data_IF_729264447753
#
_entry.id   IF_729264447753
#
_cell.length_a   1.000
_cell.length_b   1.000
_cell.length_c   1.000
_cell.angle_alpha   90.00
_cell.angle_beta   90.00
_cell.angle_gamma   90.00
#
_symmetry.space_group_name_H-M   'P 1'
#
loop_
_entity.id
_entity.type
_entity.pdbx_description
1 polymer ?
#
# COMPACT_ATOMS: atom_id res chain seq x y z
N UNK A 1 -22.40 42.41 46.25
CA UNK A 1 -23.43 42.79 44.57
C UNK A 1 -23.40 41.08 43.63
N UNK A 2 -24.21 40.67 43.86
CA UNK A 2 -24.42 39.25 42.83
C UNK A 2 -24.28 39.41 41.40
N UNK A 3 -22.84 38.70 40.67
CA UNK A 3 -23.39 38.89 39.53
C UNK A 3 -24.13 38.29 39.05
N UNK A 4 -25.25 38.41 37.78
CA UNK A 4 -26.37 37.99 37.29
C UNK A 4 -26.18 36.84 36.10
N UNK A 5 -26.92 35.80 36.13
CA UNK A 5 -26.76 34.89 34.91
C UNK A 5 -27.13 34.82 33.47
N UNK A 6 -26.49 36.09 33.62
CA UNK A 6 -26.80 36.87 31.61
C UNK A 6 -25.58 36.45 31.15
N UNK A 7 -24.39 36.20 31.86
CA UNK A 7 -23.34 36.32 31.09
C UNK A 7 -22.82 34.97 30.66
N UNK A 8 -24.22 33.66 30.36
CA UNK A 8 -23.67 32.31 30.26
C UNK A 8 -24.68 32.24 28.85
N UNK A 9 -25.48 32.83 28.44
CA UNK A 9 -25.95 33.20 27.26
C UNK A 9 -24.87 33.67 26.36
N UNK A 10 -23.96 33.01 25.67
CA UNK A 10 -22.87 33.87 24.31
C UNK A 10 -21.90 32.94 24.34
N UNK A 11 -21.54 31.79 24.70
CA UNK A 11 -20.23 31.40 24.56
C UNK A 11 -20.31 29.39 24.43
N UNK A 12 -20.66 29.61 23.28
CA UNK A 12 -20.03 27.47 23.40
C UNK A 12 -21.43 26.64 22.33
N UNK A 13 -22.24 27.97 21.36
CA UNK A 13 -22.49 27.50 20.11
C UNK A 13 -21.97 27.54 19.03
N UNK A 14 -21.66 26.61 18.20
CA UNK A 14 -20.54 26.31 17.51
C UNK A 14 -19.00 25.90 18.04
N UNK A 15 -18.61 24.16 17.70
CA UNK A 15 -17.49 23.89 16.73
C UNK A 15 -17.83 22.49 16.86
N UNK A 16 -19.11 21.65 16.70
CA UNK A 16 -19.26 20.11 16.05
C UNK A 16 -18.48 20.25 14.83
N UNK A 17 -16.69 20.40 15.17
CA UNK A 17 -15.99 20.04 13.57
C UNK A 17 -16.48 18.57 13.71
N UNK A 18 -17.02 17.90 12.45
CA UNK A 18 -17.06 16.81 11.88
C UNK A 18 -15.46 16.10 11.08
N UNK A 19 -14.86 15.60 11.85
CA UNK A 19 -13.55 14.80 11.05
C UNK A 19 -14.00 14.19 10.26
N UNK A 20 -13.89 14.80 8.89
CA UNK A 20 -14.14 13.82 7.66
C UNK A 20 -12.85 12.95 8.16
N UNK A 21 -12.78 11.91 7.77
CA UNK A 21 -11.87 10.50 7.53
C UNK A 21 -11.69 10.56 5.75
N UNK A 22 -11.00 11.01 5.72
CA UNK A 22 -9.98 10.78 4.33
C UNK A 22 -9.40 9.36 4.28
N UNK A 23 -10.27 8.66 4.07
CA UNK A 23 -9.44 6.90 4.08
C UNK A 23 -8.86 7.47 2.19
N UNK A 24 -7.49 7.69 2.24
CA UNK A 24 -6.71 7.76 1.43
C UNK A 24 -5.97 6.16 1.29
N UNK A 25 -6.84 5.11 0.08
CA UNK A 25 -7.00 3.32 0.17
C UNK A 25 -6.68 3.19 -1.34
N UNK A 26 -6.12 4.23 -1.95
CA UNK A 26 -6.13 3.84 -3.57
C UNK A 26 -4.57 3.91 -3.76
N UNK A 27 -3.52 4.15 -2.94
CA UNK A 27 -2.04 3.94 -2.79
C UNK A 27 -1.54 3.05 -2.63
N UNK A 28 -2.28 2.52 -1.46
CA UNK A 28 -1.81 1.28 -0.38
C UNK A 28 -1.52 -0.02 -1.76
N UNK A 29 -2.28 -0.12 -2.84
CA UNK A 29 -2.41 -1.41 -3.45
C UNK A 29 -1.88 -0.85 -5.17
N UNK A 30 -0.91 0.12 -5.40
CA UNK A 30 -0.11 0.19 -6.54
C UNK A 30 0.58 -0.51 -6.84
N UNK A 31 0.57 -1.66 -7.62
CA UNK A 31 1.91 -2.55 -8.05
C UNK A 31 3.33 -2.06 -8.27
N UNK A 32 2.93 -1.26 -8.86
CA UNK A 32 4.48 -0.28 -9.44
C UNK A 32 4.94 0.61 -8.61
N UNK A 33 4.51 1.25 -8.03
CA UNK A 33 4.65 1.80 -6.85
C UNK A 33 5.44 1.26 -5.51
N UNK A 34 5.05 0.11 -5.18
CA UNK A 34 5.50 -0.70 -3.95
C UNK A 34 6.36 -1.50 -4.73
N UNK A 35 6.40 -1.81 -5.86
CA UNK A 35 7.89 -2.13 -7.07
C UNK A 35 8.90 -1.38 -6.91
N UNK A 36 8.56 -0.13 -6.96
CA UNK A 36 9.77 0.56 -7.08
C UNK A 36 10.34 0.93 -5.37
N UNK A 37 9.52 1.11 -4.33
CA UNK A 37 9.92 1.76 -2.97
C UNK A 37 10.32 0.90 -2.46
N UNK A 38 9.70 -1.16 -2.73
CA UNK A 38 10.70 -1.93 -1.44
C UNK A 38 11.32 -3.09 -2.64
N UNK A 39 10.61 -3.22 -3.69
CA UNK A 39 11.78 -4.60 -4.60
C UNK A 39 13.13 -3.79 -4.71
N UNK A 40 12.99 -2.77 -5.25
CA UNK A 40 14.70 -2.28 -5.99
C UNK A 40 15.71 -2.26 -5.00
N UNK A 41 14.91 -1.85 -3.11
CA UNK A 41 16.37 -1.71 -3.07
C UNK A 41 17.05 -2.94 -2.60
N UNK A 42 16.45 -3.88 -3.34
CA UNK A 42 17.71 -5.35 -3.73
C UNK A 42 17.82 -5.47 -5.22
N UNK A 43 17.52 -5.06 -5.93
CA UNK A 43 17.32 -5.72 -7.16
C UNK A 43 17.53 -4.21 -8.24
N UNK A 44 18.58 -3.73 -8.36
CA UNK A 44 19.30 -2.45 -9.64
C UNK A 44 19.41 -2.89 -11.02
N UNK A 45 20.17 -3.64 -11.35
CA UNK A 45 20.38 -4.21 -12.20
C UNK A 45 20.26 -5.36 -13.06
N UNK A 46 18.71 -4.84 -13.51
CA UNK A 46 17.65 -5.65 -14.56
C UNK A 46 16.99 -6.98 -13.94
N UNK A 47 16.86 -6.78 -12.86
CA UNK A 47 16.28 -7.95 -11.91
C UNK A 47 15.45 -8.97 -11.95
N UNK A 48 14.91 -9.44 -12.85
CA UNK A 48 14.00 -10.33 -13.44
C UNK A 48 14.15 -10.65 -14.91
N UNK A 49 14.87 -10.24 -15.39
CA UNK A 49 15.18 -11.01 -16.85
C UNK A 49 16.36 -11.79 -17.51
N UNK A 50 16.66 -12.05 -16.21
CA UNK A 50 17.48 -13.27 -16.69
C UNK A 50 17.32 -14.25 -14.94
N UNK A 51 15.96 -13.95 -14.33
CA UNK A 51 15.77 -14.93 -12.96
C UNK A 51 14.42 -15.53 -12.86
N UNK A 52 13.73 -15.89 -15.11
CA UNK A 52 12.95 -16.90 -14.93
C UNK A 52 13.30 -18.20 -14.43
N UNK A 53 14.59 -18.76 -14.66
CA UNK A 53 14.33 -20.61 -14.25
C UNK A 53 13.67 -20.45 -12.46
N UNK A 54 12.61 -21.11 -12.66
CA UNK A 54 12.09 -21.27 -10.89
C UNK A 54 10.36 -20.78 -10.85
N UNK A 55 10.67 -19.40 -11.91
CA UNK A 55 8.97 -19.20 -11.57
C UNK A 55 8.72 -19.05 -13.33
N UNK A 56 7.51 -20.56 -13.03
CA UNK A 56 7.17 -20.61 -14.26
C UNK A 56 5.57 -20.37 -14.93
N UNK A 57 5.00 -19.93 -13.80
CA UNK A 57 3.48 -19.46 -13.93
C UNK A 57 3.39 -18.17 -12.89
N UNK A 58 2.14 -17.73 -12.92
CA UNK A 58 1.76 -16.52 -12.22
C UNK A 58 1.69 -16.99 -10.47
N UNK A 59 1.51 -18.28 -10.04
CA UNK A 59 1.17 -18.75 -9.10
C UNK A 59 2.25 -18.74 -8.24
N UNK A 60 3.71 -19.04 -9.18
CA UNK A 60 4.59 -19.34 -8.62
C UNK A 60 5.65 -18.04 -8.63
N UNK A 61 5.11 -17.11 -9.35
CA UNK A 61 5.73 -15.69 -8.97
C UNK A 61 4.80 -15.26 -7.74
N UNK A 62 3.54 -14.73 -7.58
CA UNK A 62 3.15 -14.91 -6.08
C UNK A 62 3.46 -15.13 -5.16
N UNK A 63 3.48 -16.43 -5.29
CA UNK A 63 4.75 -17.03 -3.94
C UNK A 63 5.83 -16.18 -3.81
N UNK A 64 6.62 -16.02 -4.96
CA UNK A 64 7.82 -15.41 -4.95
C UNK A 64 7.58 -13.97 -4.32
N UNK A 65 6.62 -13.71 -4.60
CA UNK A 65 6.80 -12.33 -3.65
C UNK A 65 6.34 -12.27 -2.62
N UNK A 66 5.52 -12.78 -1.85
CA UNK A 66 4.77 -13.27 -0.46
C UNK A 66 6.41 -13.47 -0.28
N UNK A 67 7.19 -13.98 -0.29
CA UNK A 67 8.44 -14.65 0.51
C UNK A 67 9.39 -13.37 -0.05
N UNK A 68 9.78 -12.52 -0.90
CA UNK A 68 10.40 -11.36 -0.92
C UNK A 68 9.49 -10.72 0.42
N UNK A 69 8.15 -9.99 0.39
CA UNK A 69 7.72 -9.28 1.53
C UNK A 69 8.19 -8.80 3.04
N UNK A 70 8.12 -10.95 3.38
CA UNK A 70 8.70 -11.13 4.37
C UNK A 70 10.42 -10.77 4.89
N UNK A 71 10.81 -10.93 3.63
CA UNK A 71 12.20 -10.87 3.75
C UNK A 71 12.45 -9.14 3.69
N UNK A 72 11.97 -8.50 3.15
CA UNK A 72 12.00 -7.34 2.48
C UNK A 72 11.93 -6.49 3.98
N UNK A 73 11.96 -6.92 5.00
CA UNK A 73 10.66 -6.00 6.01
C UNK A 73 9.56 -5.01 5.73
N UNK A 74 9.07 -5.51 4.56
CA UNK A 74 8.08 -4.87 3.86
C UNK A 74 6.97 -4.66 4.15
N UNK A 75 6.31 -5.92 4.70
CA UNK A 75 5.58 -6.40 5.33
C UNK A 75 3.86 -6.26 4.37
N UNK A 76 4.07 -6.92 3.04
CA UNK A 76 2.94 -6.41 2.41
C UNK A 76 1.75 -7.28 3.24
N UNK A 77 0.57 -6.62 2.45
CA UNK A 77 -0.94 -7.26 2.96
C UNK A 77 -0.82 -8.08 1.40
N UNK A 78 -2.14 -9.18 1.85
CA UNK A 78 -2.16 -9.81 0.73
C UNK A 78 -3.07 -9.08 -0.77
N UNK A 79 -3.56 -8.02 -0.77
CA UNK A 79 -3.88 -7.21 -1.66
C UNK A 79 -2.64 -6.88 -2.39
N UNK A 80 -1.33 -6.02 -1.42
CA UNK A 80 -0.40 -5.79 -2.12
C UNK A 80 0.35 -6.44 -2.79
N UNK A 81 0.55 -7.67 -2.00
CA UNK A 81 1.22 -8.55 -3.09
C UNK A 81 0.39 -8.93 -4.00
N UNK A 82 -0.52 -9.20 -4.35
CA UNK A 82 -1.53 -9.25 -5.33
C UNK A 82 -1.05 -8.12 -6.74
N UNK A 83 -1.06 -6.85 -6.06
CA UNK A 83 -0.80 -5.73 -7.21
C UNK A 83 0.63 -5.69 -7.85
N UNK A 84 1.51 -6.28 -6.30
CA UNK A 84 2.96 -6.12 -7.02
C UNK A 84 3.25 -7.24 -8.07
N UNK A 85 2.31 -8.24 -7.85
CA UNK A 85 2.94 -9.66 -8.28
C UNK A 85 2.15 -9.62 -10.04
N UNK A 86 0.68 -8.74 -9.95
CA UNK A 86 0.45 -8.27 -11.12
C UNK A 86 1.15 -7.21 -12.18
N UNK A 87 1.53 -6.88 -11.55
CA UNK A 87 2.43 -5.40 -12.13
C UNK A 87 3.70 -6.27 -12.37
N UNK A 88 4.40 -6.80 -11.87
CA UNK A 88 5.28 -8.01 -12.12
C UNK A 88 5.14 -8.51 -13.45
N UNK A 89 3.75 -9.12 -13.62
CA UNK A 89 3.50 -10.27 -14.67
C UNK A 89 3.20 -9.49 -15.86
N UNK A 90 2.84 -8.15 -15.61
CA UNK A 90 2.28 -7.10 -16.63
C UNK A 90 3.59 -6.32 -17.24
N UNK A 91 4.36 -6.50 -16.68
CA UNK A 91 5.37 -5.68 -17.33
C UNK A 91 6.72 -6.67 -17.53
N UNK A 92 6.81 -7.64 -16.70
CA UNK A 92 8.31 -8.66 -16.90
C UNK A 92 7.91 -9.91 -17.74
N UNK A 93 7.20 -11.28 -16.80
CA UNK A 93 6.93 -12.39 -16.82
C UNK A 93 5.92 -12.73 -17.94
N UNK A 94 4.58 -12.16 -17.79
CA UNK A 94 3.68 -12.43 -19.29
C UNK A 94 2.99 -13.89 -18.81
N UNK A 95 2.95 -14.20 -18.15
CA UNK A 95 2.25 -15.50 -18.03
C UNK A 95 0.82 -15.35 -17.48
N UNK A 96 0.01 -16.58 -17.95
CA UNK A 96 -1.78 -16.46 -17.96
C UNK A 96 -1.72 -16.50 -16.59
N UNK A 97 -2.76 -16.10 -16.46
CA UNK A 97 -3.16 -15.97 -15.16
C UNK A 97 -4.39 -17.39 -14.48
#
# INVERSE_FOLDING_TARGET
MKLSSKTITLLGLYLSLSFNVIASDDSEADGQFLHADKCLKCHTDQPYINQKSGIENYQKLHSRVKMCSHQAEAEFFDDEIISVTDYLNNTYYKFKK
#
